data_IF_206236242134
#
_entry.id   IF_206236242134
#
_cell.length_a   1.000
_cell.length_b   1.000
_cell.length_c   1.000
_cell.angle_alpha   90.00
_cell.angle_beta   90.00
_cell.angle_gamma   90.00
#
_symmetry.space_group_name_H-M   'P 1'
#
loop_
_entity.id
_entity.type
_entity.pdbx_description
1 polymer ?
#
# COMPACT_ATOMS: atom_id res chain seq x y z
N UNK A 1 6.64 19.26 15.88
CA UNK A 1 5.48 19.57 14.96
C UNK A 1 4.58 18.20 14.61
N UNK A 2 3.36 17.89 14.90
CA UNK A 2 2.70 16.80 15.00
C UNK A 2 2.31 16.86 13.19
N UNK A 3 2.64 16.11 12.28
CA UNK A 3 2.06 16.09 10.83
C UNK A 3 0.36 15.60 11.22
N UNK A 4 -0.39 16.27 10.38
CA UNK A 4 -1.54 15.77 10.28
C UNK A 4 -2.10 14.85 8.65
N UNK A 5 -1.93 13.86 9.43
CA UNK A 5 -2.29 12.71 8.23
C UNK A 5 -4.20 12.30 7.74
N UNK A 6 -3.92 13.67 6.68
CA UNK A 6 -4.96 14.62 6.12
C UNK A 6 -4.63 13.60 4.52
N UNK A 7 -5.20 12.48 3.97
CA UNK A 7 -5.02 12.33 2.79
C UNK A 7 -5.73 13.78 1.87
N UNK A 8 -5.03 14.36 1.23
CA UNK A 8 -3.93 13.92 0.22
C UNK A 8 -2.90 15.18 0.50
N UNK A 9 -1.57 14.00 0.99
CA UNK A 9 -0.57 14.55 1.46
C UNK A 9 0.62 14.02 0.11
N UNK A 10 1.23 15.02 0.03
CA UNK A 10 2.58 14.84 -0.86
C UNK A 10 3.89 14.09 -0.72
N UNK A 11 3.58 13.31 0.58
CA UNK A 11 5.18 12.89 1.19
C UNK A 11 4.42 11.78 2.34
N UNK A 12 4.22 10.64 2.17
CA UNK A 12 4.00 9.71 3.09
C UNK A 12 4.56 8.46 2.95
N UNK A 13 5.49 8.20 3.68
CA UNK A 13 6.55 6.66 3.35
C UNK A 13 5.81 5.54 3.88
N UNK A 14 5.44 6.06 5.23
CA UNK A 14 3.91 4.70 5.54
C UNK A 14 2.88 5.50 6.41
N UNK A 15 2.15 5.51 5.39
CA UNK A 15 0.74 5.88 5.93
C UNK A 15 -0.15 4.95 6.67
N UNK A 16 -0.31 5.00 7.93
CA UNK A 16 -1.82 3.93 8.03
C UNK A 16 -3.15 4.72 7.87
N UNK A 17 -3.16 5.57 6.77
CA UNK A 17 -4.73 5.92 6.64
C UNK A 17 -4.48 4.67 5.41
N UNK A 18 -4.00 4.85 4.35
CA UNK A 18 -4.04 4.41 4.10
C UNK A 18 -3.80 2.46 3.79
N UNK A 19 -3.13 2.25 5.12
CA UNK A 19 -3.70 0.96 5.26
C UNK A 19 -4.77 0.24 5.72
N UNK A 20 -5.72 1.42 6.66
CA UNK A 20 -6.77 1.66 6.73
C UNK A 20 -7.63 1.18 5.89
N UNK A 21 -7.54 2.10 4.97
CA UNK A 21 -8.59 2.37 3.43
C UNK A 21 -8.25 1.04 2.66
N UNK A 22 -7.29 0.39 2.28
CA UNK A 22 -6.97 -0.86 1.85
C UNK A 22 -8.08 -1.92 2.61
N UNK A 23 -7.02 -2.12 4.09
CA UNK A 23 -8.21 -3.22 4.76
C UNK A 23 -9.80 -2.72 4.82
N UNK A 24 -9.98 -1.48 4.38
CA UNK A 24 -11.75 -2.04 4.12
C UNK A 24 -12.11 -2.10 3.04
N UNK A 25 -11.69 -1.87 1.92
CA UNK A 25 -12.15 -2.32 0.30
C UNK A 25 -12.37 -1.07 -0.24
N UNK A 26 -11.74 0.56 0.51
CA UNK A 26 -12.54 1.70 -0.24
C UNK A 26 -11.59 1.96 -1.06
N UNK A 27 -12.23 1.99 -2.27
CA UNK A 27 -11.37 3.11 -3.30
C UNK A 27 -11.37 4.39 -2.80
N UNK A 28 -9.83 4.91 -3.30
CA UNK A 28 -9.73 6.02 -2.94
C UNK A 28 -8.74 6.43 -4.20
N UNK A 29 -8.63 7.86 -4.06
CA UNK A 29 -8.27 9.35 -5.18
C UNK A 29 -6.76 9.73 -4.39
N UNK A 30 -5.84 9.15 -5.23
CA UNK A 30 -4.21 9.75 -4.10
C UNK A 30 -3.20 10.29 -5.81
N UNK A 31 -2.38 11.36 -5.42
CA UNK A 31 -1.32 11.96 -6.20
C UNK A 31 -0.49 10.37 -6.64
N UNK A 32 -0.41 10.59 -8.22
CA UNK A 32 0.85 10.38 -9.11
C UNK A 32 1.96 10.72 -8.35
N UNK A 33 3.19 9.70 -8.62
CA UNK A 33 3.98 9.48 -8.03
C UNK A 33 5.46 10.59 -7.45
N UNK A 34 5.50 10.27 -6.03
CA UNK A 34 6.56 10.94 -5.87
C UNK A 34 7.10 9.78 -4.25
N UNK A 35 7.22 9.25 -3.73
CA UNK A 35 6.85 8.07 -2.42
C UNK A 35 6.62 6.52 -2.60
N UNK A 36 7.18 5.94 -1.60
CA UNK A 36 6.99 4.65 -1.66
C UNK A 36 5.17 4.19 -1.81
N UNK A 37 4.83 5.02 -1.20
CA UNK A 37 2.72 4.93 -0.73
C UNK A 37 2.15 4.57 -2.20
N UNK A 38 2.93 5.20 -3.27
CA UNK A 38 2.36 5.31 -4.82
C UNK A 38 2.39 4.15 -5.48
N UNK A 39 3.53 3.28 -4.70
CA UNK A 39 3.74 1.82 -5.53
C UNK A 39 2.66 0.81 -5.02
N UNK A 40 2.78 0.97 -3.94
CA UNK A 40 1.10 -0.19 -3.37
C UNK A 40 -0.12 0.14 -3.88
N UNK A 41 -0.16 1.90 -3.80
CA UNK A 41 -1.97 2.33 -4.75
C UNK A 41 -1.48 2.12 -6.13
N UNK A 42 -0.50 1.88 -7.16
CA UNK A 42 -0.31 1.34 -8.11
C UNK A 42 -0.52 -0.27 -8.41
N UNK A 43 0.24 -0.95 -7.54
CA UNK A 43 0.28 -2.41 -7.68
C UNK A 43 -1.16 -3.09 -6.92
N UNK A 44 -1.71 -2.30 -6.69
CA UNK A 44 -3.23 -2.60 -5.56
C UNK A 44 -4.38 -2.73 -6.93
N UNK A 45 -3.71 -1.66 -8.26
CA UNK A 45 -5.30 -1.33 -9.11
C UNK A 45 -5.90 -1.08 -7.96
N UNK A 46 -6.47 -0.43 -7.02
CA UNK A 46 -7.83 0.08 -6.81
C UNK A 46 -7.49 1.32 -6.59
N UNK A 47 -7.21 2.40 -7.23
CA UNK A 47 -6.99 3.50 -6.89
C UNK A 47 -6.95 4.20 -8.31
N UNK A 48 -7.78 5.38 -8.29
CA UNK A 48 -7.71 6.27 -9.20
C UNK A 48 -6.14 7.51 -9.05
N UNK A 49 -5.62 7.76 -9.73
CA UNK A 49 -4.04 8.68 -9.48
C UNK A 49 -4.86 10.64 -10.46
N UNK A 50 -4.15 11.21 -9.55
CA UNK A 50 -3.67 12.84 -10.26
C UNK A 50 -3.35 13.44 -10.42
N UNK A 51 -2.42 14.00 -11.34
CA UNK A 51 -1.49 14.99 -11.07
C UNK A 51 -1.94 16.04 -10.60
N UNK A 52 -2.87 17.06 -11.11
CA UNK A 52 -3.67 18.13 -11.33
C UNK A 52 -4.92 18.03 -10.33
N UNK A 53 -5.43 19.47 -10.50
CA UNK A 53 -6.65 19.90 -9.93
C UNK A 53 -7.63 19.08 -10.41
N UNK A 54 -7.54 19.83 -11.89
CA UNK A 54 -8.64 19.31 -13.05
C UNK A 54 -8.98 17.87 -13.00
N UNK A 55 -7.81 17.16 -12.78
CA UNK A 55 -7.86 15.66 -13.35
C UNK A 55 -8.53 15.11 -11.48
N UNK A 56 -8.14 15.55 -10.17
CA UNK A 56 -8.86 15.05 -9.27
C UNK A 56 -10.49 15.46 -9.20
N UNK A 57 -10.96 16.52 -9.66
CA UNK A 57 -12.45 16.81 -9.73
C UNK A 57 -13.10 15.84 -10.75
N UNK A 58 -12.18 15.51 -12.08
CA UNK A 58 -12.76 14.22 -12.60
C UNK A 58 -12.81 13.06 -11.90
N UNK A 59 -12.00 12.90 -11.10
CA UNK A 59 -12.04 11.48 -11.10
C UNK A 59 -12.88 11.26 -9.77
N UNK A 60 -13.19 12.40 -8.72
CA UNK A 60 -13.84 12.80 -7.78
C UNK A 60 -15.37 12.15 -8.23
N UNK A 61 -15.76 12.92 -9.53
CA UNK A 61 -17.30 12.88 -10.20
C UNK A 61 -17.11 11.11 -10.88
N UNK A 62 -16.49 11.04 -11.22
CA UNK A 62 -16.21 9.23 -12.22
C UNK A 62 -16.54 8.14 -10.91
N UNK A 63 -15.75 8.59 -9.60
CA UNK A 63 -15.53 7.38 -8.57
C UNK A 63 -17.06 7.65 -7.71
N UNK A 64 -17.52 8.98 -7.43
CA UNK A 64 -19.06 9.44 -7.31
C UNK A 64 -20.49 8.68 -7.91
N UNK A 65 -20.34 8.46 -9.27
CA UNK A 65 -21.18 8.04 -10.50
C UNK A 65 -20.85 6.76 -10.75
N UNK A 66 -19.84 6.40 -10.83
CA UNK A 66 -19.48 5.37 -11.68
C UNK A 66 -19.67 4.34 -10.60
N UNK A 67 -20.70 2.87 -10.51
CA UNK A 67 -20.81 1.88 -9.33
C UNK A 67 -19.86 0.35 -9.85
N UNK A 68 -19.75 0.13 -10.98
CA UNK A 68 -18.91 -0.37 -11.25
C UNK A 68 -17.79 -0.55 -10.96
N UNK A 69 -17.02 0.60 -11.53
CA UNK A 69 -15.85 0.90 -10.89
C UNK A 69 -15.64 0.58 -9.94
N UNK A 70 -16.30 1.44 -8.72
CA UNK A 70 -16.47 1.35 -7.17
C UNK A 70 -16.29 -0.42 -6.90
N UNK A 71 -17.00 -1.19 -7.47
CA UNK A 71 -16.59 -2.44 -7.06
C UNK A 71 -15.51 -3.17 -7.90
N UNK A 72 -15.35 -2.82 -9.01
CA UNK A 72 -14.01 -3.07 -9.53
C UNK A 72 -12.84 -3.19 -8.89
N UNK A 73 -12.30 -1.45 -8.06
CA UNK A 73 -11.07 -0.82 -7.49
C UNK A 73 -11.67 -2.23 -6.21
N UNK A 74 -12.97 -1.94 -5.66
CA UNK A 74 -12.73 -2.50 -4.33
C UNK A 74 -12.42 -3.74 -4.30
N UNK A 75 -12.95 -4.84 -5.41
CA UNK A 75 -11.98 -6.18 -5.68
C UNK A 75 -11.03 -5.94 -5.64
N UNK A 76 -10.05 -5.46 -6.17
CA UNK A 76 -8.57 -5.02 -6.54
C UNK A 76 -8.07 -4.99 -5.43
N UNK A 77 -8.29 -4.22 -4.38
CA UNK A 77 -8.15 -3.96 -3.09
C UNK A 77 -8.07 -5.25 -1.86
N UNK A 78 -9.10 -5.90 -2.16
CA UNK A 78 -9.41 -7.49 -1.21
C UNK A 78 -8.07 -7.92 -2.13
N UNK A 79 -7.96 -8.30 -3.35
CA UNK A 79 -7.35 -9.46 -3.89
C UNK A 79 -5.47 -8.92 -3.64
N UNK A 80 -5.44 -7.75 -3.30
CA UNK A 80 -4.22 -6.83 -2.91
C UNK A 80 -4.10 -7.24 -1.37
N UNK A 81 -4.80 -6.90 -0.76
CA UNK A 81 -4.64 -7.00 1.02
C UNK A 81 -4.61 -8.92 1.14
N UNK A 82 -5.23 -9.58 0.73
CA UNK A 82 -5.41 -11.15 0.77
C UNK A 82 -3.77 -11.60 0.46
N UNK A 83 -3.40 -10.94 -0.81
CA UNK A 83 -2.60 -11.56 -1.71
C UNK A 83 -1.01 -11.47 -1.46
N UNK A 84 -1.14 -10.23 -1.12
CA UNK A 84 0.15 -9.39 -1.00
C UNK A 84 0.73 -9.05 0.34
N UNK A 85 -0.27 -8.24 0.79
CA UNK A 85 0.18 -7.22 1.88
C UNK A 85 -0.67 -7.76 3.39
N UNK A 86 -1.17 -8.80 3.24
CA UNK A 86 -2.16 -9.63 4.92
C UNK A 86 -0.94 -9.97 5.40
N UNK A 87 -1.73 -9.39 6.94
CA UNK A 87 -0.74 -9.55 8.42
C UNK A 87 0.10 -11.37 8.46
N UNK A 88 -0.79 -12.32 7.89
CA UNK A 88 -0.07 -13.89 8.14
C UNK A 88 1.40 -13.78 7.44
N UNK A 89 1.27 -13.17 6.12
CA UNK A 89 2.17 -13.41 5.26
C UNK A 89 3.67 -12.08 5.45
N UNK A 90 3.12 -11.16 5.88
CA UNK A 90 4.07 -10.32 6.56
C UNK A 90 4.89 -11.08 8.17
N UNK A 91 3.68 -10.93 8.98
CA UNK A 91 4.23 -12.09 10.09
C UNK A 91 5.31 -13.42 10.06
N UNK A 92 4.82 -14.13 8.79
CA UNK A 92 5.62 -15.03 8.80
C UNK A 92 6.70 -14.69 7.82
N UNK A 93 7.30 -13.88 7.57
CA UNK A 93 8.73 -13.17 6.76
C UNK A 93 9.34 -12.57 8.04
N UNK A 94 8.63 -12.06 9.39
CA UNK A 94 9.57 -11.48 10.30
C UNK A 94 9.53 -12.83 10.68
N UNK A 95 9.04 -13.76 11.08
CA UNK A 95 9.84 -14.75 11.80
C UNK A 95 10.59 -15.96 11.12
N UNK A 96 10.40 -15.55 10.06
CA UNK A 96 11.94 -16.71 8.88
C UNK A 96 13.03 -15.87 8.96
N UNK A 97 12.43 -14.10 9.28
CA UNK A 97 13.88 -13.33 9.40
C UNK A 97 14.60 -13.55 11.12
N UNK A 98 13.76 -13.93 12.42
CA UNK A 98 14.26 -14.26 13.75
C UNK A 98 14.93 -15.68 13.08
N UNK A 99 14.22 -16.68 12.51
CA UNK A 99 14.95 -17.88 12.22
C UNK A 99 16.60 -17.86 12.10
N UNK A 100 16.64 -17.28 10.79
CA UNK A 100 17.64 -17.03 9.90
C UNK A 100 18.81 -16.54 11.61
N UNK A 101 18.30 -14.79 11.43
CA UNK A 101 19.28 -14.28 12.66
C UNK A 101 19.61 -15.29 13.58
N UNK A 102 18.65 -16.07 14.34
CA UNK A 102 19.25 -16.90 15.63
C UNK A 102 20.17 -18.15 15.07
N UNK A 103 20.35 -18.11 13.82
CA UNK A 103 20.77 -19.94 13.03
C UNK A 103 22.41 -18.96 12.66
N UNK A 104 22.43 -17.50 12.06
CA UNK A 104 23.63 -16.96 11.81
C UNK A 104 24.20 -16.73 13.01
N UNK A 105 23.71 -16.24 14.03
CA UNK A 105 24.39 -16.31 15.73
C UNK A 105 25.06 -17.34 16.08
N UNK A 106 24.41 -18.50 16.08
CA UNK A 106 24.65 -19.89 16.33
C UNK A 106 25.68 -19.91 15.39
N UNK A 107 26.53 -20.05 14.18
CA UNK A 107 26.89 -20.47 13.43
C UNK A 107 27.95 -19.56 12.61
N UNK A 108 27.84 -18.17 13.46
CA UNK A 108 29.08 -17.86 13.56
C UNK A 108 29.04 -17.38 12.16
N UNK A 109 27.93 -17.23 11.24
CA UNK A 109 27.73 -16.88 9.47
C UNK A 109 27.52 -15.31 9.99
N UNK A 110 27.91 -14.71 8.80
CA UNK A 110 26.99 -13.37 8.43
C UNK A 110 25.90 -14.40 7.24
N UNK A 111 24.31 -13.48 7.56
CA UNK A 111 23.86 -13.82 6.79
C UNK A 111 23.72 -13.00 5.02
N UNK A 112 23.55 -12.82 4.04
CA UNK A 112 23.04 -12.08 3.29
C UNK A 112 21.91 -12.31 3.05
N UNK A 113 20.57 -11.29 2.83
CA UNK A 113 19.31 -11.58 3.09
C UNK A 113 19.64 -11.07 0.99
N UNK A 114 19.21 -11.67 0.20
CA UNK A 114 18.91 -10.94 -1.06
C UNK A 114 18.20 -9.77 -0.89
N UNK A 115 18.44 -8.89 -1.99
CA UNK A 115 17.88 -7.36 -2.54
C UNK A 115 17.56 -7.77 -3.48
N UNK A 116 15.42 -7.90 -2.55
CA UNK A 116 14.68 -8.03 -3.58
C UNK A 116 14.16 -6.72 -3.67
N UNK A 117 14.50 -5.90 -4.69
CA UNK A 117 13.89 -5.18 -4.92
C UNK A 117 14.26 -5.21 -6.93
#
# INVERSE_FOLDING_TARGET
MKKNDNAPSIDETQSGTLARVIALNKPFITTAPMEGLTAQAIESEGVLLFTTKDMLKKQVIRLACDERLRFELGENLKKYLENIVAWKKVANQYVETYNLARDAKKKGIKIELPLEF
#
